data_IF_094292743982
#
_entry.id   IF_094292743982
#
_cell.length_a   1.000
_cell.length_b   1.000
_cell.length_c   1.000
_cell.angle_alpha   90.00
_cell.angle_beta   90.00
_cell.angle_gamma   90.00
#
_symmetry.space_group_name_H-M   'P 1'
#
loop_
_entity.id
_entity.type
_entity.pdbx_description
1 polymer ?
#
# COMPACT_ATOMS: atom_id res chain seq x y z
N UNK A 1 -16.87 -33.94 1.70
CA UNK A 1 -16.34 -33.77 0.45
C UNK A 1 -15.42 -32.48 0.79
N UNK A 2 -14.17 -32.53 0.35
CA UNK A 2 -13.10 -30.59 0.92
C UNK A 2 -12.66 -30.38 -0.54
N UNK A 3 -13.47 -29.66 -1.48
CA UNK A 3 -13.03 -28.93 -2.57
C UNK A 3 -11.31 -28.31 -2.53
N UNK A 4 -10.67 -28.46 -3.57
CA UNK A 4 -9.74 -28.09 -3.48
C UNK A 4 -9.67 -26.09 -3.82
N UNK A 5 -9.57 -25.62 -3.41
CA UNK A 5 -9.70 -24.26 -3.29
C UNK A 5 -8.34 -22.99 -3.42
N UNK A 6 -7.95 -22.67 -5.18
CA UNK A 6 -7.16 -21.86 -5.20
C UNK A 6 -7.37 -20.06 -5.26
N UNK A 7 -6.18 -19.99 -5.53
CA UNK A 7 -6.31 -18.31 -5.75
C UNK A 7 -5.89 -18.11 -7.46
N UNK A 8 -7.25 -17.41 -7.94
CA UNK A 8 -7.11 -17.47 -9.64
C UNK A 8 -5.95 -16.32 -10.33
N UNK A 9 -6.37 -14.90 -9.33
CA UNK A 9 -5.87 -13.53 -9.61
C UNK A 9 -5.58 -12.94 -8.80
N UNK A 10 -4.92 -11.78 -8.83
CA UNK A 10 -4.49 -11.11 -7.58
C UNK A 10 -4.50 -9.76 -8.48
N UNK A 11 -4.69 -8.77 -7.36
CA UNK A 11 -4.28 -6.96 -7.79
C UNK A 11 -3.88 -6.48 -6.84
N UNK A 12 -3.41 -5.67 -7.00
CA UNK A 12 -2.26 -4.58 -5.89
C UNK A 12 -2.22 -3.19 -6.05
N UNK A 13 -2.58 -2.29 -5.34
CA UNK A 13 -2.60 -0.84 -4.85
C UNK A 13 -1.82 -0.60 -3.25
N UNK A 14 -1.06 -0.35 -3.28
CA UNK A 14 -0.16 -0.12 -2.40
C UNK A 14 0.33 1.10 -2.08
N UNK A 15 0.89 1.53 -0.99
CA UNK A 15 1.62 2.89 -0.58
C UNK A 15 2.67 3.18 -1.31
N UNK A 16 3.28 1.82 -1.88
CA UNK A 16 4.59 1.92 -2.12
C UNK A 16 4.65 1.11 -3.91
N UNK A 17 4.14 1.10 -4.45
CA UNK A 17 3.90 0.61 -5.68
C UNK A 17 2.03 -0.12 -5.86
N UNK A 18 1.62 0.62 -7.27
CA UNK A 18 0.34 0.53 -7.90
C UNK A 18 0.07 -0.81 -8.95
N UNK A 19 0.99 -1.41 -8.67
CA UNK A 19 0.87 -2.78 -9.37
C UNK A 19 1.53 -4.27 -8.30
N UNK A 20 1.54 -5.40 -9.08
CA UNK A 20 1.94 -6.59 -8.22
C UNK A 20 3.88 -6.75 -8.04
N UNK A 21 4.42 -6.13 -9.62
CA UNK A 21 5.75 -6.21 -9.23
C UNK A 21 6.28 -4.93 -9.11
N UNK A 22 5.86 -3.75 -8.89
CA UNK A 22 6.18 -2.81 -8.44
C UNK A 22 6.11 -2.78 -6.87
N UNK A 23 5.19 -2.67 -6.04
CA UNK A 23 4.62 -3.29 -4.88
C UNK A 23 5.95 -4.13 -4.05
N UNK A 24 5.92 -5.49 -4.93
CA UNK A 24 6.59 -6.77 -4.71
C UNK A 24 8.20 -6.20 -4.56
N UNK A 25 8.73 -5.25 -5.56
CA UNK A 25 9.92 -4.79 -5.69
C UNK A 25 10.12 -3.61 -4.13
N UNK A 26 8.91 -2.76 -4.29
CA UNK A 26 9.28 -1.76 -3.38
C UNK A 26 9.50 -2.41 -2.12
N UNK A 27 8.44 -3.59 -1.29
CA UNK A 27 8.92 -4.23 -0.36
C UNK A 27 10.06 -5.07 -0.10
N UNK A 28 10.98 -5.77 -1.28
CA UNK A 28 12.31 -6.09 -0.63
C UNK A 28 12.66 -5.03 -0.82
N UNK A 29 13.35 -3.90 -1.30
CA UNK A 29 14.07 -2.53 -1.55
C UNK A 29 13.83 -1.87 0.05
N UNK A 30 12.28 -2.11 0.68
CA UNK A 30 12.24 -1.64 2.36
C UNK A 30 11.93 -0.07 2.13
N UNK A 31 11.27 0.46 1.03
CA UNK A 31 10.69 1.53 0.41
C UNK A 31 9.89 1.90 1.67
N UNK A 32 9.59 2.96 2.43
CA UNK A 32 8.47 3.71 2.38
C UNK A 32 7.35 4.57 1.82
N UNK A 33 6.68 4.22 1.43
CA UNK A 33 5.96 5.46 0.87
C UNK A 33 5.16 6.36 1.51
N UNK A 34 4.60 6.32 2.94
CA UNK A 34 4.20 7.10 3.88
C UNK A 34 5.18 8.40 3.90
N UNK A 35 3.76 9.66 3.68
CA UNK A 35 4.49 11.10 3.92
C UNK A 35 3.36 12.06 4.71
N UNK A 36 4.10 13.09 5.08
CA UNK A 36 2.85 14.46 5.95
C UNK A 36 2.16 14.24 4.59
N UNK A 37 0.68 14.33 5.06
CA UNK A 37 -0.72 14.63 3.98
C UNK A 37 -0.75 16.27 4.57
N UNK A 38 -1.66 16.64 3.34
CA UNK A 38 -2.55 18.30 3.66
C UNK A 38 -3.30 18.43 4.86
N UNK A 39 -3.62 16.53 5.42
CA UNK A 39 -5.05 16.70 6.43
C UNK A 39 -4.09 16.77 7.55
N UNK A 40 -5.14 17.58 8.39
CA UNK A 40 -4.54 17.78 9.78
C UNK A 40 -5.46 16.90 11.11
N UNK A 41 -5.01 16.12 11.31
CA UNK A 41 -5.39 15.36 12.41
C UNK A 41 -5.91 15.81 14.09
N UNK A 42 -6.99 15.29 15.02
CA UNK A 42 -7.78 15.98 15.73
C UNK A 42 -6.44 16.62 16.90
N UNK A 43 -5.34 16.12 16.93
CA UNK A 43 -4.11 16.50 17.69
C UNK A 43 -3.45 18.20 17.17
N UNK A 44 -4.25 18.66 15.95
CA UNK A 44 -3.70 19.97 15.40
C UNK A 44 -2.08 19.61 14.99
N UNK A 45 -1.80 18.07 14.24
CA UNK A 45 -0.54 17.51 13.50
C UNK A 45 -1.31 17.07 11.90
N UNK A 46 -0.19 17.05 11.18
CA UNK A 46 -0.06 16.70 9.81
C UNK A 46 -0.28 14.87 10.15
N UNK A 47 -1.08 14.71 9.12
CA UNK A 47 -1.39 13.37 9.30
C UNK A 47 -0.61 12.45 8.59
N UNK A 48 0.31 11.71 8.56
CA UNK A 48 1.09 10.42 7.88
C UNK A 48 0.08 9.39 7.12
N UNK A 49 0.22 9.36 5.60
CA UNK A 49 -0.57 8.84 4.89
C UNK A 49 -0.07 8.35 3.52
N UNK A 50 -0.09 7.51 2.44
CA UNK A 50 -0.18 7.24 1.18
C UNK A 50 0.12 8.35 0.59
N UNK A 51 0.81 9.26 -0.59
CA UNK A 51 0.34 10.00 -1.36
C UNK A 51 -0.40 9.55 -2.41
N UNK A 52 -1.15 10.23 -2.70
CA UNK A 52 -2.56 9.84 -4.14
C UNK A 52 -2.04 11.55 -4.81
N UNK A 53 -1.17 10.88 -6.07
CA UNK A 53 -0.87 11.67 -7.02
C UNK A 53 -2.20 12.09 -7.75
#
# INVERSE_FOLDING_TARGET
MSASLDIESIGMVTAVGLDAPSSCAAMRARLDGFQETQFIGAKATALIGAPVT
#
